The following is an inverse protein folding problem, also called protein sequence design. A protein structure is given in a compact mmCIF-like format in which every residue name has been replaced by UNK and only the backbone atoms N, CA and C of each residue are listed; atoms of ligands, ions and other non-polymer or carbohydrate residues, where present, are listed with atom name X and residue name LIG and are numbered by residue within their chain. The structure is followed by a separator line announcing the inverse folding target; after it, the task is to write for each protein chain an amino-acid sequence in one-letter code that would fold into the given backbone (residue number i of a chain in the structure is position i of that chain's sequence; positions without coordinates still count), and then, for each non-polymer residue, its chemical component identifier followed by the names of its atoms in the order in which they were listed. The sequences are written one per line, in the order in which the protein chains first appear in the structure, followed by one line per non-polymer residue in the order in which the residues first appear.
data_IF_802334428084
#
_entry.id   IF_802334428084
#
_cell.length_a   1.000
_cell.length_b   1.000
_cell.length_c   1.000
_cell.angle_alpha   90.00
_cell.angle_beta   90.00
_cell.angle_gamma   90.00
#
_symmetry.space_group_name_H-M   'P 1'
#
loop_
_entity.id
_entity.type
_entity.pdbx_description
1 polymer ?
#
# COMPACT_ATOMS: atom_id res chain seq x y z
N UNK A 1 6.52 20.76 -13.08
CA UNK A 1 5.54 19.30 -12.44
C UNK A 1 6.22 18.76 -11.42
N UNK A 2 5.65 18.40 -10.23
CA UNK A 2 5.98 17.51 -8.98
C UNK A 2 5.66 16.17 -9.56
N UNK A 3 7.41 15.51 -9.48
CA UNK A 3 7.52 14.18 -9.87
C UNK A 3 6.82 13.06 -8.30
N UNK A 4 5.88 12.09 -8.75
CA UNK A 4 5.77 11.30 -7.76
C UNK A 4 6.54 10.44 -7.24
N UNK A 5 7.12 10.64 -5.76
CA UNK A 5 7.86 9.88 -5.65
C UNK A 5 7.88 8.42 -5.48
N UNK A 6 8.77 7.07 -5.75
CA UNK A 6 8.71 5.56 -5.89
C UNK A 6 8.14 5.18 -4.80
N UNK A 7 8.21 5.58 -3.56
CA UNK A 7 6.81 5.05 -2.31
C UNK A 7 5.46 5.44 -2.96
N UNK A 8 5.16 6.68 -3.36
CA UNK A 8 3.51 6.88 -4.05
C UNK A 8 3.31 6.05 -4.98
N UNK A 9 4.29 5.85 -6.26
CA UNK A 9 4.16 5.40 -7.16
C UNK A 9 3.97 3.60 -7.14
N UNK A 10 4.50 3.73 -6.05
CA UNK A 10 4.16 1.77 -5.78
C UNK A 10 2.92 1.42 -4.90
N UNK A 11 2.36 2.83 -3.83
CA UNK A 11 1.50 2.44 -3.40
C UNK A 11 0.42 2.30 -4.68
N UNK A 12 0.40 3.38 -5.72
CA UNK A 12 -1.07 3.34 -6.49
C UNK A 12 -0.83 2.59 -7.18
N UNK A 13 0.21 1.89 -8.00
CA UNK A 13 0.34 0.70 -8.81
C UNK A 13 -0.64 -0.26 -8.14
N UNK A 14 -0.25 -0.74 -6.47
CA UNK A 14 -1.31 -1.66 -5.55
C UNK A 14 -2.21 -1.54 -5.39
N UNK A 15 -2.26 -0.17 -5.82
CA UNK A 15 -3.88 0.23 -5.26
C UNK A 15 -4.73 -0.18 -6.30
N UNK A 16 -4.29 0.18 -7.84
CA UNK A 16 -4.79 -0.12 -8.85
C UNK A 16 -4.80 -1.65 -9.45
N UNK A 17 -3.77 -2.67 -9.25
CA UNK A 17 -4.01 -3.70 -9.57
C UNK A 17 -4.91 -5.10 -8.01
N UNK A 18 -4.63 -3.84 -7.08
CA UNK A 18 -5.67 -5.24 -6.20
C UNK A 18 -7.18 -5.22 -6.60
N UNK A 19 -7.94 -4.57 -7.07
CA UNK A 19 -9.27 -4.35 -7.76
C UNK A 19 -9.27 -5.74 -9.09
N UNK A 20 -8.30 -4.90 -9.80
CA UNK A 20 -7.88 -6.24 -10.85
C UNK A 20 -7.43 -7.52 -10.89
N UNK A 21 -7.23 -8.10 -9.79
CA UNK A 21 -6.08 -9.39 -8.65
C UNK A 21 -7.53 -9.72 -8.58
N UNK A 22 -8.91 -8.77 -7.58
CA UNK A 22 -9.62 -9.62 -6.91
C UNK A 22 -10.56 -10.28 -7.82
N UNK A 23 -10.89 -9.14 -9.10
CA UNK A 23 -12.00 -10.16 -10.37
C UNK A 23 -10.87 -11.11 -11.42
N UNK A 24 -10.13 -11.21 -11.12
CA UNK A 24 -9.58 -12.10 -12.22
C UNK A 24 -8.37 -13.59 -11.42
N UNK A 25 -8.52 -13.56 -10.52
CA UNK A 25 -7.51 -14.34 -9.28
C UNK A 25 -8.25 -14.78 -8.22
N UNK A 26 -9.12 -14.14 -7.65
CA UNK A 26 -9.78 -14.46 -6.14
C UNK A 26 -10.13 -15.75 -5.76
N UNK A 27 -10.39 -16.48 -6.87
CA UNK A 27 -11.37 -17.71 -6.83
C UNK A 27 -10.43 -18.53 -7.09
N UNK A 28 -9.19 -18.22 -7.61
CA UNK A 28 -7.93 -19.63 -8.21
C UNK A 28 -6.89 -19.37 -7.09
N UNK A 29 -6.82 -18.52 -5.91
CA UNK A 29 -5.60 -18.80 -4.76
C UNK A 29 -6.49 -19.85 -3.80
N UNK A 30 -5.45 -20.64 -3.71
CA UNK A 30 -5.66 -21.85 -2.02
C UNK A 30 -5.80 -21.30 -1.26
N UNK A 31 -4.66 -20.36 -0.57
CA UNK A 31 -4.54 -19.75 0.54
C UNK A 31 -4.87 -18.05 0.58
N UNK A 32 -5.97 -17.87 0.40
CA UNK A 32 -6.54 -16.14 0.27
C UNK A 32 -5.96 -15.23 1.14
N UNK A 33 -5.44 -15.81 2.48
CA UNK A 33 -4.95 -15.02 3.56
C UNK A 33 -3.47 -14.66 3.55
N UNK A 34 -2.82 -16.22 3.39
CA UNK A 34 -1.36 -16.10 2.60
C UNK A 34 -0.96 -15.38 1.97
N UNK A 35 -1.76 -15.12 1.19
CA UNK A 35 -1.71 -14.92 -0.21
C UNK A 35 -2.05 -12.85 -0.23
N UNK A 36 -2.52 -12.07 0.77
CA UNK A 36 -3.05 -10.92 0.94
C UNK A 36 -2.04 -10.04 2.03
N UNK A 37 -1.77 -11.49 2.69
CA UNK A 37 -0.09 -10.75 3.52
C UNK A 37 0.49 -10.80 2.29
N UNK A 38 1.32 -11.31 2.07
CA UNK A 38 2.42 -11.44 1.02
C UNK A 38 2.27 -10.01 -0.07
N UNK A 39 0.90 -9.69 -0.95
CA UNK A 39 0.72 -8.65 -1.47
C UNK A 39 0.55 -7.59 -0.77
N UNK A 40 0.51 -7.63 0.36
CA UNK A 40 0.02 -6.51 1.64
C UNK A 40 1.48 -5.90 1.68
N UNK A 41 2.32 -6.78 1.81
CA UNK A 41 3.57 -6.43 2.73
C UNK A 41 4.87 -6.14 1.30
N UNK A 42 4.59 -6.59 0.00
CA UNK A 42 5.29 -5.67 -1.03
C UNK A 42 5.26 -4.42 -1.45
N UNK A 43 4.01 -3.53 -1.05
CA UNK A 43 4.12 -2.00 -1.57
C UNK A 43 4.62 -1.74 -0.17
N UNK A 44 4.36 -2.38 1.36
CA UNK A 44 5.42 -2.25 2.27
C UNK A 44 6.80 -1.82 2.44
N UNK A 45 6.83 -2.92 2.18
CA UNK A 45 8.51 -3.01 2.14
C UNK A 45 9.21 -2.45 1.37
N UNK A 46 8.68 -1.93 -0.04
CA UNK A 46 9.14 -0.96 -0.71
C UNK A 46 8.90 0.19 -0.82
N UNK A 47 7.87 0.50 -0.11
CA UNK A 47 7.62 1.70 0.61
C UNK A 47 8.48 2.46 1.30
N UNK A 48 9.29 1.51 2.34
CA UNK A 48 9.96 1.97 3.50
C UNK A 48 11.41 1.83 3.11
N UNK A 49 11.61 1.42 2.26
CA UNK A 49 13.35 1.57 1.29
C UNK A 49 13.41 3.08 1.05
N UNK A 50 11.88 3.41 -0.10
CA UNK A 50 11.50 4.20 -0.88
C UNK A 50 11.66 5.74 0.38
N UNK A 51 11.49 5.49 1.40
CA UNK A 51 10.88 6.96 2.22
C UNK A 51 11.99 7.70 2.51
N UNK A 52 11.75 8.71 2.31
CA UNK A 52 12.62 9.65 2.27
C UNK A 52 12.93 10.70 4.01
N UNK A 53 11.71 10.26 4.57
CA UNK A 53 11.82 10.58 5.92
C UNK A 53 11.18 9.35 6.59
N UNK A 54 12.11 10.08 8.31
CA UNK A 54 11.22 9.22 9.63
C UNK A 54 9.55 8.66 9.48
N UNK A 55 9.30 9.84 9.27
CA UNK A 55 7.67 10.25 9.47
C UNK A 55 6.99 9.64 8.20
N UNK A 56 7.56 9.82 7.11
CA UNK A 56 7.12 8.53 6.11
C UNK A 56 7.58 7.07 6.32
N UNK A 57 8.32 6.66 6.69
CA UNK A 57 8.51 5.31 7.23
C UNK A 57 7.94 4.71 8.13
N UNK A 58 7.71 6.03 9.21
CA UNK A 58 6.35 5.65 10.66
C UNK A 58 5.57 5.30 9.69
N UNK A 59 4.34 6.02 8.85
CA UNK A 59 3.55 6.12 8.31
C UNK A 59 2.57 4.92 7.69
N UNK A 60 4.29 4.45 6.78
CA UNK A 60 4.12 3.12 6.16
C UNK A 60 4.24 2.16 6.80
N UNK A 61 5.01 1.97 8.21
CA UNK A 61 5.00 0.75 9.33
C UNK A 61 3.51 0.76 9.94
N UNK A 62 2.89 2.15 10.17
CA UNK A 62 1.42 2.01 10.97
C UNK A 62 0.80 1.52 9.90
N UNK A 63 0.46 1.83 8.54
CA UNK A 63 -0.48 1.64 7.21
C UNK A 63 0.13 -0.30 7.65
N UNK A 64 0.96 -0.55 7.36
CA UNK A 64 1.68 -1.99 7.24
C UNK A 64 0.74 -2.95 8.03
N UNK A 65 1.06 -2.55 9.76
CA UNK A 65 -0.04 -3.33 11.25
C UNK A 65 -1.28 -2.77 10.72
N UNK A 66 -2.18 -2.11 10.62
CA UNK A 66 -3.53 -1.91 10.11
C UNK A 66 -4.21 -2.99 8.98
N UNK A 67 -3.11 -3.17 7.73
CA UNK A 67 -2.96 -3.88 6.59
C UNK A 67 -3.41 -5.20 7.05
N UNK A 68 -2.46 -5.63 7.95
CA UNK A 68 -2.23 -7.26 8.36
C UNK A 68 -3.42 -7.39 9.47
N UNK A 69 -3.21 -6.27 10.27
CA UNK A 69 -5.05 -6.37 11.48
C UNK A 69 -5.96 -6.93 10.36
N UNK A 70 -5.92 -6.23 9.35
CA UNK A 70 -7.61 -6.25 8.00
C UNK A 70 -7.34 -8.06 7.96
N UNK A 71 -6.28 -8.13 7.26
CA UNK A 71 -5.85 -9.53 6.73
C UNK A 71 -6.37 -10.74 7.71
N UNK A 72 -5.93 -10.27 9.00
CA UNK A 72 -6.01 -11.05 10.08
C UNK A 72 -7.68 -11.01 10.49
N UNK A 73 -8.72 -10.62 10.63
CA UNK A 73 -9.44 -10.26 10.54
C UNK A 73 -10.60 -10.79 9.72
N UNK A 74 -10.21 -10.89 8.51
CA UNK A 74 -10.95 -11.71 7.13
C UNK A 74 -11.23 -10.88 6.35
N UNK A 75 -11.47 -9.70 7.00
CA UNK A 75 -11.98 -8.66 5.69
C UNK A 75 -11.23 -8.80 4.77
N UNK A 76 -11.05 -9.48 3.51
CA UNK A 76 -10.31 -9.71 2.68
C UNK A 76 -11.12 -8.46 1.06
N UNK A 77 -12.10 -7.84 1.15
CA UNK A 77 -12.60 -7.20 0.48
C UNK A 77 -12.52 -5.76 1.02
N UNK A 78 -11.61 -5.43 1.69
CA UNK A 78 -11.28 -3.84 2.46
C UNK A 78 -9.54 -4.03 1.29
N UNK A 79 -9.08 -5.05 1.27
CA UNK A 79 -7.74 -4.77 0.78
C UNK A 79 -7.74 -4.91 -0.93
N UNK A 80 -8.80 -5.64 -1.33
CA UNK A 80 -8.72 -6.04 -2.68
C UNK A 80 -9.78 -5.20 -3.34
N UNK A 81 -10.52 -3.85 -2.47
CA UNK A 81 -10.63 -2.43 -2.88
C UNK A 81 -9.87 -1.66 -3.44
N UNK A 82 -8.23 -2.03 -2.88
CA UNK A 82 -7.03 -1.15 -3.69
C UNK A 82 -7.02 0.50 -2.77
N UNK A 83 -8.41 0.48 -1.66
CA UNK A 83 -8.57 2.06 -1.36
C UNK A 83 -7.51 2.37 -0.42
N UNK A 84 -6.66 1.24 0.21
CA UNK A 84 -6.16 1.48 1.46
C UNK A 84 -4.72 2.23 0.41
N UNK A 85 -4.10 1.29 -0.57
CA UNK A 85 -3.18 1.47 -1.20
C UNK A 85 -3.13 2.81 -1.40
N UNK A 86 -3.97 3.06 -2.26
CA UNK A 86 -4.63 4.39 -2.94
C UNK A 86 -4.64 5.45 -1.95
N UNK A 87 -4.81 5.33 -1.01
CA UNK A 87 -5.18 6.26 0.51
C UNK A 87 -3.68 6.53 0.84
N UNK A 88 -2.92 5.54 1.01
CA UNK A 88 -1.30 5.56 0.92
C UNK A 88 -0.40 6.85 0.11
N UNK A 89 -0.74 6.10 -1.57
CA UNK A 89 -0.08 6.78 -2.13
C UNK A 89 -0.22 8.29 -2.16
N UNK A 90 -1.86 8.61 -2.42
CA UNK A 90 -1.89 10.54 -1.59
C UNK A 90 -1.34 10.59 -0.59
N UNK A 91 -1.14 10.24 0.97
CA UNK A 91 -0.88 10.71 2.00
C UNK A 91 0.52 11.20 1.54
N UNK A 92 1.59 9.77 1.12
CA UNK A 92 3.04 10.02 1.20
C UNK A 92 2.92 10.94 0.14
N UNK A 93 2.42 11.49 -0.92
CA UNK A 93 2.35 12.41 -2.03
C UNK A 93 2.47 13.65 -1.22
N UNK A 94 1.25 14.09 -0.43
CA UNK A 94 1.33 15.30 0.60
C UNK A 94 2.50 15.44 1.63
N UNK A 95 2.96 14.47 2.53
CA UNK A 95 4.43 14.54 3.49
C UNK A 95 5.53 14.55 2.50
N UNK A 96 5.58 14.42 1.46
CA UNK A 96 6.74 14.62 0.24
C UNK A 96 6.57 15.72 -0.21
N UNK A 97 5.13 17.13 -0.33
CA UNK A 97 5.15 18.05 -0.89
C UNK A 97 5.47 19.70 0.38
N UNK A 98 5.85 19.56 1.20
CA UNK A 98 6.67 20.59 2.07
C UNK A 98 7.90 20.65 2.49
N UNK A 99 8.66 19.69 2.12
CA UNK A 99 9.71 19.82 2.55
C UNK A 99 10.56 20.16 1.53
N UNK A 100 10.73 20.05 -0.09
CA UNK A 100 11.40 20.33 -1.19
C UNK A 100 11.78 22.36 -0.96
N UNK A 101 11.21 22.86 -0.27
CA UNK A 101 10.89 24.55 -0.35
C UNK A 101 11.72 25.45 0.87
N UNK A 102 12.92 24.28 1.10
CA UNK A 102 14.00 25.14 1.94
C UNK A 102 14.98 24.14 1.34
#
# INVERSE_FOLDING_TARGET
MLAPSMASIVFLAYGLLSPIYSRFFKDKISNERLFLVAWSLAPHLVGLIYSPSFFIALLVLISLCVTLFIVYKGKFRIIYSGIIFLFMAVIIQIFINPLTRL
#
